data_IF_593251106107
#
_entry.id   IF_593251106107
#
_cell.length_a   1.000
_cell.length_b   1.000
_cell.length_c   1.000
_cell.angle_alpha   90.00
_cell.angle_beta   90.00
_cell.angle_gamma   90.00
#
_symmetry.space_group_name_H-M   'P 1'
#
loop_
_entity.id
_entity.type
_entity.pdbx_description
1 polymer ?
#
# COMPACT_ATOMS: atom_id res chain seq x y z
N UNK A 1 14.82 -57.90 -38.96
CA UNK A 1 13.38 -57.90 -39.04
C UNK A 1 12.88 -57.61 -37.50
N UNK A 2 12.21 -57.08 -37.32
CA UNK A 2 11.58 -56.36 -36.34
C UNK A 2 12.18 -56.65 -34.90
N UNK A 3 12.00 -55.79 -33.69
CA UNK A 3 11.59 -54.88 -33.20
C UNK A 3 11.87 -53.62 -32.77
N UNK A 4 11.85 -52.83 -34.15
CA UNK A 4 12.24 -51.09 -33.64
C UNK A 4 10.50 -51.05 -33.60
N UNK A 5 9.75 -50.78 -32.37
CA UNK A 5 8.66 -50.09 -32.26
C UNK A 5 8.39 -50.20 -30.26
N UNK A 6 8.89 -49.35 -29.57
CA UNK A 6 8.26 -48.67 -28.29
C UNK A 6 8.58 -47.43 -28.36
N UNK A 7 7.32 -46.24 -29.23
CA UNK A 7 7.56 -45.26 -28.29
C UNK A 7 7.29 -44.86 -27.10
N UNK A 8 8.25 -44.85 -26.03
CA UNK A 8 8.25 -44.60 -25.00
C UNK A 8 8.32 -43.29 -24.98
N UNK A 9 6.85 -42.27 -25.44
CA UNK A 9 7.46 -40.80 -25.43
C UNK A 9 6.84 -40.70 -23.99
N UNK A 10 7.73 -40.44 -22.50
CA UNK A 10 7.01 -40.32 -21.27
C UNK A 10 7.39 -38.55 -20.96
N UNK A 11 6.60 -38.21 -21.78
CA UNK A 11 6.91 -36.21 -21.64
C UNK A 11 6.83 -36.11 -20.23
N UNK A 12 7.31 -36.01 -19.11
CA UNK A 12 7.36 -35.71 -17.90
C UNK A 12 6.72 -34.47 -17.74
N UNK A 13 6.23 -34.20 -17.39
CA UNK A 13 5.16 -33.05 -17.26
C UNK A 13 6.30 -31.92 -16.35
N UNK A 14 6.18 -30.84 -17.32
CA UNK A 14 7.00 -29.56 -17.24
C UNK A 14 6.20 -28.77 -15.19
N UNK A 15 7.11 -29.25 -14.35
CA UNK A 15 7.02 -28.84 -12.92
C UNK A 15 6.22 -27.15 -13.60
N UNK A 16 5.15 -26.78 -13.75
CA UNK A 16 4.29 -25.41 -13.63
C UNK A 16 5.39 -24.77 -12.17
N UNK A 17 5.76 -24.21 -12.07
CA UNK A 17 6.10 -23.49 -10.83
C UNK A 17 4.94 -21.82 -11.38
N UNK A 18 4.19 -21.95 -10.12
CA UNK A 18 3.45 -21.62 -10.18
C UNK A 18 4.05 -20.45 -9.15
N UNK A 19 4.68 -19.33 -9.69
CA UNK A 19 5.27 -18.27 -9.20
C UNK A 19 4.09 -17.33 -8.60
N UNK A 20 3.65 -18.06 -7.10
CA UNK A 20 3.10 -17.07 -6.44
C UNK A 20 2.92 -15.50 -6.42
N UNK A 21 2.76 -14.77 -7.13
CA UNK A 21 2.70 -13.32 -7.43
C UNK A 21 1.65 -12.84 -6.31
N UNK A 22 2.65 -12.98 -4.96
CA UNK A 22 2.21 -12.33 -3.85
C UNK A 22 1.92 -10.70 -3.98
N UNK A 23 0.81 -10.40 -4.28
CA UNK A 23 0.79 -9.06 -3.49
C UNK A 23 1.42 -7.98 -3.70
N UNK A 24 2.16 -7.34 -4.69
CA UNK A 24 2.73 -6.34 -4.61
C UNK A 24 2.22 -4.98 -4.46
N UNK A 25 0.72 -5.41 -4.55
CA UNK A 25 0.12 -3.92 -4.75
C UNK A 25 -0.34 -3.54 -3.85
N UNK A 26 -0.72 -4.22 -2.50
CA UNK A 26 -1.43 -4.27 -1.29
C UNK A 26 -0.02 -3.65 -0.43
N UNK A 27 1.07 -4.35 -0.47
CA UNK A 27 2.12 -3.93 -0.02
C UNK A 27 2.87 -2.32 -0.48
N UNK A 28 2.50 -1.71 -1.43
CA UNK A 28 2.77 -0.39 -1.68
C UNK A 28 1.92 0.72 -1.66
N UNK A 29 -0.11 -0.26 -1.33
CA UNK A 29 -0.85 0.89 -1.16
C UNK A 29 -0.89 1.53 0.57
N UNK A 30 -0.10 0.22 1.47
CA UNK A 30 0.11 0.48 2.96
C UNK A 30 1.33 1.48 2.67
N UNK A 31 2.40 1.29 2.00
CA UNK A 31 3.41 2.22 2.18
C UNK A 31 3.23 3.66 1.65
N UNK A 32 2.24 3.94 0.45
CA UNK A 32 1.56 5.18 0.25
C UNK A 32 0.87 5.92 1.35
N UNK A 33 0.02 4.99 2.30
CA UNK A 33 -0.44 5.54 3.63
C UNK A 33 0.19 5.97 4.66
N UNK A 34 1.27 4.68 4.72
CA UNK A 34 2.26 5.50 5.75
C UNK A 34 2.99 6.96 5.35
N UNK A 35 3.30 7.15 4.30
CA UNK A 35 3.68 8.52 3.72
C UNK A 35 2.91 9.18 3.81
N UNK A 36 1.47 9.25 3.42
CA UNK A 36 0.21 10.22 3.97
C UNK A 36 0.57 10.60 5.38
N UNK A 37 0.13 9.88 5.92
CA UNK A 37 0.61 9.95 7.79
C UNK A 37 2.18 11.33 7.88
N UNK A 38 3.24 10.71 7.79
CA UNK A 38 4.02 11.81 7.47
C UNK A 38 4.14 12.90 7.25
N UNK A 39 3.21 13.12 5.92
CA UNK A 39 3.09 14.36 5.38
C UNK A 39 1.93 15.05 6.07
N UNK A 40 1.08 14.59 6.31
CA UNK A 40 0.06 15.35 7.26
C UNK A 40 0.86 15.84 8.48
N UNK A 41 1.63 14.81 9.35
CA UNK A 41 1.82 15.75 10.37
C UNK A 41 3.10 16.62 10.17
N UNK A 42 3.51 16.57 9.24
CA UNK A 42 4.34 17.63 8.92
C UNK A 42 3.49 19.20 8.63
N UNK A 43 2.70 19.05 7.28
CA UNK A 43 1.40 19.86 7.71
C UNK A 43 1.00 20.42 8.62
N UNK A 44 0.90 19.58 9.82
CA UNK A 44 0.37 20.15 11.03
C UNK A 44 1.23 21.21 11.85
N UNK A 45 2.70 20.65 12.06
CA UNK A 45 3.50 21.10 12.62
C UNK A 45 4.04 22.55 11.81
N UNK A 46 3.77 22.79 10.65
CA UNK A 46 3.59 23.68 9.66
C UNK A 46 2.81 25.00 10.14
N UNK A 47 1.68 24.53 9.86
CA UNK A 47 0.18 25.66 10.26
C UNK A 47 0.20 25.62 11.63
N UNK A 48 1.10 24.86 12.49
CA UNK A 48 0.99 25.49 14.31
C UNK A 48 2.08 26.39 14.62
N UNK A 49 3.40 26.70 13.27
CA UNK A 49 4.01 27.51 13.32
C UNK A 49 3.57 29.09 12.45
N UNK A 50 2.70 28.98 11.54
CA UNK A 50 2.01 29.92 10.98
C UNK A 50 1.25 30.77 11.97
N UNK A 51 1.77 32.31 11.58
CA UNK A 51 0.89 33.11 12.24
C UNK A 51 -0.13 33.25 12.13
N UNK A 52 -0.86 33.34 13.15
CA UNK A 52 -2.66 33.79 13.35
C UNK A 52 -3.35 34.63 12.44
N UNK A 53 -2.45 35.17 11.68
CA UNK A 53 -2.91 36.41 10.87
C UNK A 53 -3.94 36.51 9.56
N UNK A 54 -4.35 34.47 9.23
CA UNK A 54 -4.62 34.71 8.01
C UNK A 54 -6.27 33.89 8.20
N UNK A 55 -7.09 34.83 8.85
CA UNK A 55 -8.45 35.21 8.15
C UNK A 55 -9.28 33.81 9.47
N UNK A 56 -8.50 33.32 9.86
CA UNK A 56 -9.02 31.76 10.21
C UNK A 56 -8.63 30.40 9.74
N UNK A 57 -8.67 30.45 8.42
CA UNK A 57 -8.18 29.56 7.35
C UNK A 57 -6.96 29.08 8.10
N UNK A 58 -5.91 29.82 8.81
CA UNK A 58 -4.81 28.38 9.63
C UNK A 58 -5.61 28.01 10.30
N UNK A 59 -6.69 28.01 11.29
CA UNK A 59 -7.15 27.07 12.37
C UNK A 59 -7.78 26.12 11.90
N UNK A 60 -8.79 26.40 10.13
CA UNK A 60 -9.69 25.70 9.89
C UNK A 60 -8.72 24.58 8.96
N UNK A 61 -7.59 24.74 8.17
CA UNK A 61 -6.45 23.95 7.50
C UNK A 61 -6.05 22.95 8.77
N UNK A 62 -5.79 23.45 9.85
CA UNK A 62 -5.20 22.48 11.09
C UNK A 62 -6.31 21.34 10.96
N UNK A 63 -7.24 22.19 11.79
CA UNK A 63 -8.68 20.83 11.69
C UNK A 63 -8.63 19.99 10.98
N UNK A 64 -8.82 20.53 9.88
CA UNK A 64 -8.75 19.49 8.57
C UNK A 64 -7.70 18.56 8.15
N UNK A 65 -6.39 19.14 8.82
CA UNK A 65 -4.89 18.40 8.46
C UNK A 65 -5.44 16.87 9.54
N UNK A 66 -5.46 17.29 10.95
CA UNK A 66 -5.70 16.29 11.98
C UNK A 66 -6.42 15.52 11.67
N UNK A 67 -7.93 15.92 11.67
CA UNK A 67 -9.35 14.65 10.81
C UNK A 67 -8.81 13.88 10.04
N UNK A 68 -7.87 14.17 8.93
CA UNK A 68 -7.15 13.41 7.97
C UNK A 68 -6.48 12.44 8.19
N UNK A 69 -5.08 13.05 9.24
CA UNK A 69 -4.78 12.13 10.07
C UNK A 69 -4.97 10.94 10.40
N UNK A 70 -6.75 11.22 11.49
CA UNK A 70 -7.25 10.72 11.89
C UNK A 70 -7.67 9.08 10.97
N UNK A 71 -8.32 9.72 10.46
CA UNK A 71 -8.92 8.79 9.02
C UNK A 71 -7.60 7.80 8.44
N UNK A 72 -6.77 8.69 8.17
CA UNK A 72 -5.38 7.82 7.38
C UNK A 72 -5.17 6.53 8.48
N UNK A 73 -4.70 6.84 9.33
CA UNK A 73 -4.14 5.92 10.65
C UNK A 73 -5.48 4.64 10.75
N UNK A 74 -6.93 4.97 10.71
CA UNK A 74 -7.84 4.23 10.79
C UNK A 74 -7.85 3.19 9.64
N UNK A 75 -7.72 3.70 8.27
CA UNK A 75 -7.65 3.28 7.31
C UNK A 75 -6.26 2.19 7.22
N UNK A 76 -4.89 2.38 7.66
CA UNK A 76 -4.06 1.32 7.83
C UNK A 76 -4.15 0.67 9.09
N UNK A 77 -4.68 0.40 9.74
CA UNK A 77 -5.45 -0.20 10.81
C UNK A 77 -6.29 -1.41 10.59
N UNK A 78 -7.24 -0.61 9.75
CA UNK A 78 -8.20 -1.94 9.22
C UNK A 78 -7.65 -2.56 7.90
N UNK A 79 -6.74 -2.04 7.04
CA UNK A 79 -5.91 -2.93 6.13
C UNK A 79 -5.52 -4.44 6.97
N UNK A 80 -4.75 -3.44 7.91
CA UNK A 80 -4.37 -4.79 8.65
C UNK A 80 -5.11 -5.97 9.97
N UNK A 81 -6.24 -5.63 9.83
CA UNK A 81 -7.30 -6.68 10.44
C UNK A 81 -7.94 -7.55 9.32
N UNK A 82 -7.90 -7.20 7.93
CA UNK A 82 -8.45 -7.83 6.73
C UNK A 82 -7.52 -8.72 6.02
#
# INVERSE_FOLDING_TARGET
MDQITRRGAILGTAAAAATATVSTEALADQDNMHDAVRYLQQAIASLQRASSGKGGHRAKALDLAQRALQETREGIVFARRK
#
